data_IF_927577204403
#
_entry.id   IF_927577204403
#
_cell.length_a   1.000
_cell.length_b   1.000
_cell.length_c   1.000
_cell.angle_alpha   90.00
_cell.angle_beta   90.00
_cell.angle_gamma   90.00
#
_symmetry.space_group_name_H-M   'P 1'
#
loop_
_entity.id
_entity.type
_entity.pdbx_description
1 polymer ?
#
# COMPACT_ATOMS: atom_id res chain seq x y z
N UNK A 1 -4.38 -5.29 -27.01
CA UNK A 1 -3.13 -4.33 -26.20
C UNK A 1 -3.89 -4.33 -24.89
N UNK A 2 -4.37 -3.45 -24.66
CA UNK A 2 -4.85 -3.37 -23.28
C UNK A 2 -5.03 -4.52 -21.94
N UNK A 3 -5.88 -5.26 -22.85
CA UNK A 3 -6.36 -6.75 -22.40
C UNK A 3 -5.01 -7.37 -21.85
N UNK A 4 -3.97 -7.49 -22.79
CA UNK A 4 -2.46 -8.12 -22.69
C UNK A 4 -1.62 -7.50 -21.68
N UNK A 5 -1.54 -6.13 -21.47
CA UNK A 5 -1.27 -5.45 -20.51
C UNK A 5 -1.61 -5.62 -19.17
N UNK A 6 -3.06 -5.85 -18.95
CA UNK A 6 -3.58 -6.00 -17.72
C UNK A 6 -3.06 -8.06 -17.94
N UNK A 7 -3.29 -8.85 -17.77
CA UNK A 7 -3.40 -10.27 -18.40
C UNK A 7 -1.79 -10.01 -17.64
N UNK A 8 -0.98 -9.19 -18.39
CA UNK A 8 0.51 -9.50 -17.89
C UNK A 8 0.91 -9.14 -16.59
N UNK A 9 0.05 -7.86 -15.87
CA UNK A 9 0.17 -7.28 -14.80
C UNK A 9 -0.81 -8.13 -13.33
N UNK A 10 -1.61 -8.83 -14.23
CA UNK A 10 -1.97 -9.90 -13.31
C UNK A 10 -1.17 -10.70 -13.37
N UNK A 11 -0.66 -11.71 -14.22
CA UNK A 11 0.44 -12.28 -14.22
C UNK A 11 1.45 -12.30 -12.72
N UNK A 12 1.91 -10.85 -13.58
CA UNK A 12 2.97 -10.31 -12.31
C UNK A 12 2.62 -10.81 -10.94
N UNK A 13 1.09 -10.42 -10.84
CA UNK A 13 0.88 -10.51 -9.45
C UNK A 13 0.98 -11.79 -8.68
N UNK A 14 -0.13 -12.12 -9.24
CA UNK A 14 -0.09 -13.98 -9.00
C UNK A 14 1.38 -15.11 -8.80
N UNK A 15 1.89 -14.70 -9.75
CA UNK A 15 3.32 -15.37 -9.58
C UNK A 15 4.14 -15.27 -8.49
N UNK A 16 3.90 -14.09 -8.63
CA UNK A 16 5.46 -13.06 -7.06
C UNK A 16 4.61 -13.96 -5.66
N UNK A 17 3.24 -14.05 -5.76
CA UNK A 17 2.74 -14.11 -4.86
C UNK A 17 2.37 -15.88 -4.29
N UNK A 18 2.72 -16.34 -5.58
CA UNK A 18 2.72 -17.71 -5.64
C UNK A 18 4.52 -18.19 -5.57
N UNK A 19 5.44 -16.98 -4.95
CA UNK A 19 6.94 -17.54 -5.10
C UNK A 19 7.22 -18.04 -6.38
N UNK A 20 6.68 -17.33 -7.32
CA UNK A 20 7.82 -17.91 -8.89
C UNK A 20 8.36 -16.33 -9.25
N UNK A 21 9.41 -15.74 -8.34
CA UNK A 21 9.20 -14.34 -8.35
C UNK A 21 9.89 -13.74 -9.56
N UNK A 22 10.75 -14.80 -10.53
CA UNK A 22 11.41 -14.76 -11.75
C UNK A 22 10.23 -14.75 -13.33
N UNK A 23 9.54 -15.63 -12.89
CA UNK A 23 8.54 -15.69 -13.55
C UNK A 23 7.38 -14.18 -13.35
N UNK A 24 7.12 -13.53 -12.08
CA UNK A 24 6.40 -12.55 -12.13
C UNK A 24 7.51 -11.63 -12.46
N UNK A 25 8.80 -11.15 -12.34
CA UNK A 25 9.45 -9.95 -13.14
C UNK A 25 9.20 -10.09 -14.57
N UNK A 26 9.68 -11.36 -14.99
CA UNK A 26 9.11 -10.79 -16.80
C UNK A 26 7.89 -10.74 -16.96
N UNK A 27 6.66 -10.93 -16.85
CA UNK A 27 5.48 -10.32 -16.96
C UNK A 27 5.57 -9.11 -16.47
N UNK A 28 5.95 -8.53 -15.03
CA UNK A 28 6.43 -7.30 -14.79
C UNK A 28 6.96 -6.17 -16.07
N UNK A 29 8.15 -6.77 -16.66
CA UNK A 29 8.89 -5.79 -17.69
C UNK A 29 8.60 -5.70 -18.88
N UNK A 30 7.44 -6.72 -19.24
CA UNK A 30 6.92 -7.07 -20.09
C UNK A 30 5.42 -5.90 -20.43
N UNK A 31 4.97 -6.09 -18.77
CA UNK A 31 3.91 -5.67 -18.59
C UNK A 31 3.72 -4.07 -18.89
N UNK A 32 4.69 -3.40 -18.09
CA UNK A 32 5.49 -2.63 -17.85
C UNK A 32 6.09 -1.57 -19.39
N UNK A 33 6.85 -2.19 -19.86
CA UNK A 33 7.29 -2.06 -21.51
C UNK A 33 6.31 -1.58 -22.33
N UNK A 34 5.17 -2.76 -22.58
CA UNK A 34 3.85 -2.11 -23.42
C UNK A 34 3.07 -1.39 -22.82
N UNK A 35 2.74 -1.21 -21.64
CA UNK A 35 2.39 -0.05 -21.33
C UNK A 35 2.93 1.73 -21.34
N UNK A 36 4.22 1.84 -21.41
CA UNK A 36 5.21 2.27 -21.91
C UNK A 36 4.80 3.06 -23.28
N UNK A 37 4.97 2.05 -24.15
CA UNK A 37 4.75 1.82 -26.06
C UNK A 37 3.50 2.41 -25.96
N UNK A 38 2.35 2.13 -25.39
CA UNK A 38 0.69 2.21 -25.70
C UNK A 38 0.49 3.35 -25.20
N UNK A 39 1.85 4.34 -24.44
CA UNK A 39 1.42 5.22 -23.24
C UNK A 39 0.47 5.72 -22.82
N UNK A 40 -0.34 4.91 -21.78
CA UNK A 40 -1.29 4.59 -21.33
C UNK A 40 -1.39 5.95 -20.44
N UNK A 41 -0.12 6.63 -19.83
CA UNK A 41 -0.39 7.21 -19.02
C UNK A 41 -0.60 8.89 -19.40
N UNK A 42 -0.32 8.41 -20.67
CA UNK A 42 -0.79 10.24 -21.89
C UNK A 42 -2.42 10.07 -21.64
N UNK A 43 -2.77 11.53 -21.73
CA UNK A 43 -4.37 11.80 -22.38
C UNK A 43 -3.77 11.58 -24.16
N UNK A 44 -5.35 10.92 -24.68
CA UNK A 44 -5.46 11.04 -26.02
C UNK A 44 -6.28 11.00 -26.25
N UNK A 45 -6.69 12.45 -26.13
CA UNK A 45 -8.32 12.89 -26.20
C UNK A 45 -8.34 13.33 -27.72
N UNK A 46 -7.19 14.02 -28.49
CA UNK A 46 -7.46 14.28 -29.91
C UNK A 46 -7.59 13.18 -30.97
N UNK A 47 -6.73 11.73 -30.67
CA UNK A 47 -6.65 10.51 -30.97
C UNK A 47 -8.23 9.96 -30.80
N UNK A 48 -8.74 10.35 -29.85
CA UNK A 48 -10.23 9.75 -29.27
C UNK A 48 -11.24 10.05 -30.46
N UNK A 49 -10.59 11.61 -30.29
CA UNK A 49 -11.80 12.50 -31.45
C UNK A 49 -11.92 11.87 -32.67
N UNK A 50 -10.38 11.51 -32.96
CA UNK A 50 -10.04 11.33 -34.90
C UNK A 50 -11.04 10.09 -35.05
N UNK A 51 -10.95 9.04 -33.89
CA UNK A 51 -11.81 7.74 -34.20
C UNK A 51 -13.35 8.04 -33.94
N UNK A 52 -13.49 9.13 -33.53
CA UNK A 52 -15.03 9.08 -33.34
C UNK A 52 -15.43 8.71 -31.79
N UNK A 53 -14.64 8.68 -31.00
CA UNK A 53 -14.58 7.58 -30.11
C UNK A 53 -15.23 9.32 -28.66
N UNK A 54 -16.35 8.71 -27.70
CA UNK A 54 -16.51 9.83 -27.20
C UNK A 54 -15.58 9.68 -25.99
N UNK A 55 -15.16 10.63 -25.34
CA UNK A 55 -14.37 10.93 -24.25
C UNK A 55 -15.18 10.50 -23.10
N UNK A 56 -14.39 9.56 -21.99
CA UNK A 56 -15.14 8.83 -21.63
C UNK A 56 -15.97 7.53 -21.77
N UNK A 57 -15.55 7.11 -23.12
CA UNK A 57 -15.85 6.08 -24.04
C UNK A 57 -15.37 4.60 -23.18
N UNK A 58 -15.92 3.16 -24.00
CA UNK A 58 -15.45 2.21 -22.95
C UNK A 58 -14.09 2.20 -23.10
N UNK A 59 -13.21 2.46 -24.30
CA UNK A 59 -11.96 2.41 -24.64
C UNK A 59 -11.02 3.22 -23.87
N UNK A 60 -11.45 4.69 -23.53
CA UNK A 60 -10.99 5.41 -22.68
C UNK A 60 -10.78 5.11 -21.32
N UNK A 61 -12.05 4.47 -20.69
CA UNK A 61 -12.11 4.05 -19.57
C UNK A 61 -11.14 2.87 -19.42
N UNK A 62 -10.97 1.96 -20.48
CA UNK A 62 -10.11 1.01 -20.10
C UNK A 62 -8.76 1.31 -20.30
N UNK A 63 -8.35 2.09 -20.72
CA UNK A 63 -7.22 2.80 -20.76
C UNK A 63 -6.69 3.25 -19.63
N UNK A 64 -7.35 4.48 -19.23
CA UNK A 64 -7.40 4.97 -17.70
C UNK A 64 -7.05 3.92 -16.37
N UNK A 65 -7.87 2.70 -16.47
CA UNK A 65 -7.80 1.25 -15.77
C UNK A 65 -6.85 0.90 -15.78
N UNK A 66 -6.31 0.50 -17.14
CA UNK A 66 -4.61 -0.23 -17.27
C UNK A 66 -3.80 0.51 -16.82
N UNK A 67 -3.92 1.89 -16.72
CA UNK A 67 -2.85 2.49 -16.18
C UNK A 67 -3.28 2.88 -14.27
N UNK A 68 -4.28 2.31 -13.70
CA UNK A 68 -4.17 2.53 -12.71
C UNK A 68 -4.02 1.33 -11.81
N UNK A 69 -4.19 0.07 -12.73
CA UNK A 69 -3.52 -1.27 -12.37
C UNK A 69 -2.02 -1.44 -12.35
N UNK A 70 -1.35 -0.73 -13.82
CA UNK A 70 0.15 -0.59 -13.96
C UNK A 70 0.47 0.47 -12.72
N UNK A 71 0.13 1.03 -11.81
CA UNK A 71 0.50 2.14 -10.82
C UNK A 71 0.55 1.02 -9.43
N UNK A 72 -0.82 0.29 -9.52
CA UNK A 72 -0.66 -1.03 -8.78
C UNK A 72 0.44 -1.93 -8.41
N UNK A 73 0.98 -2.48 -9.38
CA UNK A 73 1.54 -3.27 -9.81
C UNK A 73 3.13 -2.25 -9.64
N UNK A 74 3.45 -1.77 -9.68
CA UNK A 74 4.41 -0.79 -9.89
C UNK A 74 4.73 -0.25 -8.52
N UNK A 75 3.78 0.11 -7.99
CA UNK A 75 4.13 0.67 -6.17
C UNK A 75 4.74 -0.95 -5.02
N UNK A 76 4.11 -1.80 -5.53
CA UNK A 76 3.98 -2.93 -5.07
C UNK A 76 5.38 -3.17 -5.08
N UNK A 77 5.74 -3.89 -6.56
CA UNK A 77 7.06 -3.81 -6.48
C UNK A 77 8.13 -3.02 -6.47
N UNK A 78 7.85 -1.62 -6.79
CA UNK A 78 8.65 -0.90 -5.91
C UNK A 78 8.94 -1.10 -4.18
N UNK A 79 7.98 -1.38 -3.97
CA UNK A 79 8.00 -1.35 -2.50
C UNK A 79 8.83 -2.97 -2.11
N UNK A 80 8.03 -3.77 -2.86
CA UNK A 80 8.92 -5.51 -2.26
C UNK A 80 9.90 -5.34 -2.61
N UNK A 81 10.27 -4.85 -3.90
CA UNK A 81 11.94 -5.86 -4.44
C UNK A 81 12.54 -4.66 -4.46
N UNK A 82 12.29 -3.28 -3.87
CA UNK A 82 13.32 -2.21 -4.07
C UNK A 82 13.66 -1.38 -5.23
N UNK A 83 12.83 -2.08 -6.61
CA UNK A 83 13.63 -1.80 -7.72
C UNK A 83 13.06 -0.66 -8.38
N UNK A 84 13.60 -0.22 -9.58
CA UNK A 84 13.22 1.03 -10.13
C UNK A 84 11.50 0.86 -10.58
N UNK A 85 10.91 1.81 -10.19
CA UNK A 85 9.64 2.34 -10.91
C UNK A 85 9.40 2.37 -12.45
N UNK A 86 8.29 2.13 -12.80
CA UNK A 86 7.43 2.26 -13.87
C UNK A 86 8.34 3.87 -14.46
N UNK A 87 8.42 3.89 -15.55
CA UNK A 87 10.21 4.96 -15.88
C UNK A 87 8.50 6.15 -16.37
N UNK A 88 7.37 6.26 -16.22
CA UNK A 88 6.66 7.31 -16.40
C UNK A 88 5.57 7.55 -15.76
N UNK A 89 5.98 7.42 -14.31
CA UNK A 89 5.28 7.74 -13.07
C UNK A 89 5.43 9.79 -12.87
N UNK A 90 6.67 9.93 -13.62
CA UNK A 90 6.72 11.51 -12.84
C UNK A 90 6.18 12.72 -14.12
N UNK A 91 5.35 11.92 -15.20
CA UNK A 91 4.52 12.94 -15.96
C UNK A 91 3.22 12.43 -16.50
N UNK A 92 2.35 11.32 -15.82
CA UNK A 92 1.13 11.28 -15.86
C UNK A 92 0.37 12.88 -16.02
N UNK A 93 -0.17 12.60 -17.86
CA UNK A 93 -1.25 13.34 -17.84
C UNK A 93 -2.69 12.87 -17.78
N UNK A 94 -2.89 11.53 -17.30
CA UNK A 94 -3.97 10.80 -17.61
C UNK A 94 -5.03 11.15 -16.50
N UNK A 95 -6.78 10.77 -17.26
CA UNK A 95 -7.14 11.46 -16.38
C UNK A 95 -7.88 10.31 -15.13
N UNK A 96 -8.48 10.95 -14.38
CA UNK A 96 -9.33 9.56 -13.32
C UNK A 96 -10.13 8.62 -14.05
N UNK A 97 -10.60 7.22 -13.77
CA UNK A 97 -11.30 6.57 -14.15
C UNK A 97 -12.86 7.25 -13.58
N UNK A 98 -13.41 6.66 -14.63
CA UNK A 98 -14.95 7.28 -13.86
C UNK A 98 -15.86 5.88 -12.97
N UNK A 99 -16.53 6.57 -12.31
CA UNK A 99 -17.40 5.56 -11.20
C UNK A 99 -18.54 5.28 -12.45
N UNK A 100 -18.39 3.60 -11.71
CA UNK A 100 -18.99 2.61 -12.30
C UNK A 100 -20.97 2.66 -11.38
N UNK A 101 -21.41 2.24 -11.55
CA UNK A 101 -22.42 1.67 -11.23
C UNK A 101 -23.40 3.07 -10.47
N UNK A 102 -24.90 2.86 -9.94
CA UNK A 102 -25.66 4.05 -9.25
C UNK A 102 -25.01 4.63 -8.19
N UNK A 103 -24.85 5.93 -7.58
CA UNK A 103 -24.70 6.36 -6.62
C UNK A 103 -26.12 6.86 -6.18
N UNK A 104 -26.62 5.98 -4.98
CA UNK A 104 -27.55 6.24 -4.17
C UNK A 104 -27.62 5.73 -2.50
N UNK A 105 -28.76 6.01 -2.32
CA UNK A 105 -28.72 5.54 -0.47
C UNK A 105 -28.38 4.23 -0.11
N UNK A 106 -28.54 3.36 -0.79
CA UNK A 106 -27.64 2.13 -1.38
C UNK A 106 -26.59 1.49 -2.57
N UNK A 107 -26.01 2.42 -2.28
CA UNK A 107 -24.67 2.14 -3.92
C UNK A 107 -24.46 1.02 -3.84
N UNK A 108 -24.74 0.67 -5.33
CA UNK A 108 -24.31 -1.26 -5.50
C UNK A 108 -23.08 -1.77 -5.56
N UNK A 109 -22.78 -2.50 -5.57
CA UNK A 109 -21.48 -3.37 -4.79
C UNK A 109 -20.93 -2.61 -6.72
N UNK A 110 -20.50 -3.07 -7.52
CA UNK A 110 -20.14 -2.16 -8.88
C UNK A 110 -20.08 -0.62 -8.50
N UNK A 111 -20.95 -0.03 -7.90
CA UNK A 111 -20.11 1.20 -7.33
C UNK A 111 -19.00 1.54 -6.39
N UNK A 112 -19.29 0.57 -5.21
CA UNK A 112 -18.73 0.13 -4.45
C UNK A 112 -16.74 -0.05 -4.90
N UNK A 113 -17.08 -0.92 -5.98
CA UNK A 113 -15.68 -1.71 -6.06
C UNK A 113 -14.72 -0.60 -6.99
N UNK A 114 -15.65 0.31 -8.35
CA UNK A 114 -15.18 0.91 -8.75
C UNK A 114 -14.97 2.19 -7.80
N UNK A 115 -15.38 2.82 -7.18
CA UNK A 115 -14.64 3.70 -5.91
C UNK A 115 -13.56 3.23 -5.15
N UNK A 116 -13.30 1.63 -5.20
CA UNK A 116 -12.52 1.59 -4.34
C UNK A 116 -11.21 1.22 -5.77
N UNK A 117 -11.41 0.97 -6.77
CA UNK A 117 -10.54 0.69 -7.75
C UNK A 117 -9.70 2.22 -7.69
N UNK A 118 -10.52 3.61 -7.99
CA UNK A 118 -10.03 4.97 -8.24
C UNK A 118 -9.53 5.03 -6.59
N UNK A 119 -9.42 5.29 -5.78
CA UNK A 119 -9.10 5.04 -4.21
C UNK A 119 -7.64 4.48 -4.10
N UNK A 120 -7.69 3.14 -4.32
CA UNK A 120 -6.29 2.58 -5.05
C UNK A 120 -5.50 3.07 -5.90
N UNK A 121 -5.94 3.73 -6.65
CA UNK A 121 -4.83 4.29 -8.29
C UNK A 121 -4.51 5.27 -7.39
N UNK A 122 -5.03 6.26 -6.76
CA UNK A 122 -5.18 7.57 -5.69
C UNK A 122 -3.95 6.83 -4.84
N UNK A 123 -4.17 5.97 -4.19
CA UNK A 123 -2.83 5.69 -2.89
C UNK A 123 -1.59 4.70 -3.50
N UNK A 124 -1.90 3.81 -4.75
CA UNK A 124 -0.85 3.68 -5.26
C UNK A 124 0.16 4.15 -5.93
N UNK A 125 -0.16 5.85 -6.57
CA UNK A 125 0.21 6.89 -7.06
C UNK A 125 1.35 7.60 -5.38
N UNK A 126 0.43 7.86 -4.62
CA UNK A 126 1.26 8.00 -3.39
C UNK A 126 2.31 7.07 -2.82
N UNK A 127 2.02 6.23 -2.76
CA UNK A 127 3.10 5.01 -2.57
C UNK A 127 4.04 4.78 -3.10
N UNK A 128 3.96 4.89 -4.48
CA UNK A 128 5.49 5.52 -5.69
C UNK A 128 5.73 6.77 -4.99
N UNK A 129 5.44 7.56 -4.67
CA UNK A 129 6.20 8.44 -4.48
C UNK A 129 6.74 8.34 -2.65
N UNK A 130 6.08 7.82 -1.69
CA UNK A 130 6.95 7.62 -0.47
C UNK A 130 8.06 6.33 -0.83
N UNK A 131 8.34 5.56 -1.90
CA UNK A 131 9.28 4.55 -1.76
C UNK A 131 10.41 5.59 -2.47
N UNK A 132 9.85 6.59 -3.36
CA UNK A 132 10.98 7.26 -4.17
C UNK A 132 11.42 8.29 -3.25
N UNK A 133 10.91 9.25 -2.44
CA UNK A 133 11.26 9.82 -0.84
C UNK A 133 12.18 9.19 -0.13
N UNK A 134 12.18 8.12 0.19
CA UNK A 134 12.87 6.90 1.29
C UNK A 134 14.15 6.52 0.81
N UNK A 135 13.74 5.81 -0.16
CA UNK A 135 14.85 4.81 -1.25
C UNK A 135 15.17 4.92 -2.69
N UNK A 136 14.01 5.62 -3.13
CA UNK A 136 15.03 5.93 -4.93
C UNK A 136 15.57 7.22 -4.53
N UNK A 137 15.41 8.30 -4.37
CA UNK A 137 15.93 9.60 -4.86
C UNK A 137 17.30 10.03 -3.83
N UNK A 138 18.51 10.42 -4.60
CA UNK A 138 19.52 11.47 -3.94
C UNK A 138 18.80 12.91 -3.59
N UNK A 139 18.38 12.97 -2.29
CA UNK A 139 17.61 14.04 -1.80
C UNK A 139 18.37 15.09 -0.39
N UNK A 140 18.72 15.93 -0.72
CA UNK A 140 19.23 17.02 0.76
C UNK A 140 18.58 16.49 1.15
N UNK A 141 18.85 16.04 2.64
CA UNK A 141 18.07 16.34 3.64
C UNK A 141 16.54 17.15 4.22
N UNK A 142 16.79 17.97 3.65
CA UNK A 142 15.66 19.57 3.95
C UNK A 142 14.78 19.28 2.63
N UNK A 143 14.99 18.36 1.46
CA UNK A 143 14.10 18.35 0.48
C UNK A 143 13.68 17.21 0.90
N UNK A 144 14.17 15.90 1.95
CA UNK A 144 13.61 14.87 2.05
C UNK A 144 12.63 15.55 3.14
N UNK A 145 12.51 16.31 3.62
CA UNK A 145 11.58 16.87 4.99
C UNK A 145 10.48 17.74 4.09
N UNK A 146 10.58 18.05 3.08
CA UNK A 146 9.45 18.62 2.66
C UNK A 146 8.99 17.69 2.05
N UNK A 147 9.48 17.22 1.35
CA UNK A 147 8.45 15.58 1.10
C UNK A 147 7.85 14.86 1.89
N UNK A 148 8.53 14.56 2.41
CA UNK A 148 7.94 13.69 3.93
C UNK A 148 6.34 14.73 4.39
N UNK A 149 6.51 15.72 4.37
CA UNK A 149 5.35 16.81 5.39
C UNK A 149 4.44 16.72 4.23
N UNK A 150 4.81 16.99 2.83
CA UNK A 150 4.02 16.81 1.76
C UNK A 150 3.06 15.84 1.71
N UNK A 151 3.65 14.50 1.72
CA UNK A 151 3.13 13.50 1.61
C UNK A 151 2.29 12.61 2.59
N UNK A 152 2.52 13.04 3.52
CA UNK A 152 1.63 12.47 5.19
C UNK A 152 0.52 13.50 4.48
N UNK A 153 0.94 15.03 4.70
CA UNK A 153 -0.69 15.77 3.99
C UNK A 153 -1.70 15.12 2.98
N UNK A 154 -0.79 14.61 2.18
CA UNK A 154 -1.39 14.16 0.78
C UNK A 154 -2.11 12.99 1.32
N UNK A 155 -1.34 12.17 2.12
CA UNK A 155 -2.58 10.63 2.88
C UNK A 155 -3.45 11.18 3.79
N UNK A 156 -3.47 11.99 4.40
CA UNK A 156 -4.60 12.56 5.03
C UNK A 156 -5.82 12.98 4.28
N UNK A 157 -5.58 14.01 3.43
CA UNK A 157 -6.63 13.94 2.73
C UNK A 157 -7.06 13.03 2.04
N UNK A 158 -6.57 12.18 1.58
CA UNK A 158 -6.74 10.79 0.70
C UNK A 158 -7.99 9.67 1.53
N UNK A 159 -7.41 9.97 3.27
CA UNK A 159 -8.16 9.34 3.90
C UNK A 159 -9.90 10.18 4.13
N UNK A 160 -9.22 11.15 4.76
CA UNK A 160 -10.45 11.80 4.99
C UNK A 160 -11.50 11.98 3.75
N UNK A 161 -11.00 11.90 2.74
CA UNK A 161 -12.07 11.87 1.32
C UNK A 161 -12.82 10.65 1.31
N UNK A 162 -12.57 9.87 1.80
CA UNK A 162 -13.10 9.13 1.59
C UNK A 162 -14.65 8.96 1.55
N UNK A 163 -15.29 7.91 0.83
CA UNK A 163 -16.88 8.20 0.82
C UNK A 163 -17.06 7.43 2.20
N UNK A 164 -18.73 7.82 2.19
CA UNK A 164 -19.30 7.01 3.65
C UNK A 164 -19.20 5.98 3.56
N UNK A 165 -19.82 5.03 2.51
CA UNK A 165 -20.29 3.79 1.87
C UNK A 165 -19.00 2.71 1.78
N UNK A 166 -17.47 3.29 2.01
CA UNK A 166 -16.03 2.61 2.27
C UNK A 166 -15.59 3.31 3.62
N UNK A 167 -16.55 3.75 4.77
CA UNK A 167 -15.77 4.52 5.85
C UNK A 167 -15.31 3.08 6.57
N UNK A 168 -14.06 3.53 7.21
CA UNK A 168 -13.57 2.38 8.15
C UNK A 168 -13.25 3.33 9.28
N UNK A 169 -13.65 2.54 10.28
CA UNK A 169 -14.18 1.20 10.89
C UNK A 169 -15.44 1.28 10.28
N UNK A 170 -16.35 0.63 10.14
CA UNK A 170 -17.69 0.26 9.75
C UNK A 170 -18.42 0.74 10.69
N UNK A 171 -19.56 1.41 10.41
CA UNK A 171 -20.68 1.76 11.43
C UNK A 171 -21.09 0.47 11.98
N UNK A 172 -22.06 1.04 13.09
CA UNK A 172 -22.42 0.22 14.10
C UNK A 172 -23.73 -0.62 13.62
N UNK A 173 -23.87 -0.13 12.83
CA UNK A 173 -25.27 -0.98 12.15
C UNK A 173 -24.82 -1.23 10.52
N UNK A 174 -24.13 -1.59 10.09
CA UNK A 174 -24.00 -1.89 8.54
C UNK A 174 -24.33 -3.31 9.07
N UNK A 175 -24.86 -3.97 8.17
CA UNK A 175 -26.01 -4.63 7.72
C UNK A 175 -25.26 -6.11 7.07
N UNK A 176 -23.95 -5.37 6.17
CA UNK A 176 -23.34 -6.48 5.32
C UNK A 176 -21.37 -6.24 5.63
N UNK A 177 -20.80 -7.22 6.00
CA UNK A 177 -19.29 -6.95 6.36
C UNK A 177 -18.82 -6.43 5.27
N UNK A 178 -17.77 -5.08 5.75
CA UNK A 178 -17.12 -4.85 4.78
C UNK A 178 -15.91 -5.35 3.38
N UNK A 179 -16.07 -5.13 2.48
CA UNK A 179 -15.37 -6.72 1.53
C UNK A 179 -13.89 -6.35 1.70
N UNK A 180 -13.23 -7.59 1.90
CA UNK A 180 -11.80 -7.39 2.05
C UNK A 180 -10.82 -6.86 1.63
N UNK A 181 -11.75 -6.46 0.31
CA UNK A 181 -10.54 -5.46 -0.29
C UNK A 181 -10.60 -4.11 0.02
N UNK A 182 -11.82 -3.65 0.37
CA UNK A 182 -11.97 -2.04 1.13
C UNK A 182 -11.33 -2.09 2.68
N UNK A 183 -11.22 -3.29 3.46
CA UNK A 183 -10.32 -3.46 4.61
C UNK A 183 -9.09 -2.91 4.42
N UNK A 184 -8.44 -3.92 3.11
CA UNK A 184 -6.94 -4.10 2.78
C UNK A 184 -6.63 -2.60 2.29
N UNK A 185 -7.76 -1.59 1.37
CA UNK A 185 -6.97 -0.77 1.13
C UNK A 185 -6.80 0.25 2.53
N UNK A 186 -7.63 0.30 3.55
CA UNK A 186 -7.04 1.16 4.73
C UNK A 186 -5.56 0.30 5.09
N UNK A 187 -5.55 -1.12 5.53
CA UNK A 187 -4.26 -1.68 5.83
C UNK A 187 -3.00 -0.98 4.89
N UNK A 188 -3.27 -0.97 3.38
CA UNK A 188 -2.65 -0.25 2.85
C UNK A 188 -2.00 0.83 2.80
N UNK A 189 -2.90 2.39 3.19
CA UNK A 189 -2.76 3.28 3.97
C UNK A 189 -2.34 3.32 4.83
N UNK A 190 -2.39 2.59 6.25
CA UNK A 190 -1.51 2.36 7.03
C UNK A 190 -0.05 1.78 6.92
N UNK A 191 0.21 1.07 6.10
CA UNK A 191 1.24 0.73 5.64
C UNK A 191 1.82 1.52 4.94
N UNK A 192 1.73 2.24 4.22
CA UNK A 192 2.48 3.96 3.57
C UNK A 192 2.70 4.45 4.95
N UNK A 193 1.92 4.57 5.42
CA UNK A 193 2.13 5.93 6.79
C UNK A 193 3.23 5.26 7.04
N UNK A 194 3.64 3.51 7.85
CA UNK A 194 4.66 2.93 8.47
C UNK A 194 6.45 3.17 7.28
N UNK A 195 5.64 3.24 6.31
CA UNK A 195 6.91 3.06 5.34
C UNK A 195 7.88 4.70 4.99
N UNK A 196 6.48 5.88 5.01
CA UNK A 196 7.13 7.27 4.97
C UNK A 196 7.69 7.22 6.78
N UNK A 197 7.51 6.94 7.68
CA UNK A 197 7.88 7.12 8.86
C UNK A 197 8.95 6.75 9.96
N UNK A 198 8.55 5.32 9.11
CA UNK A 198 9.63 4.84 9.98
C UNK A 198 10.94 5.15 9.69
N UNK A 199 11.83 5.30 8.86
CA UNK A 199 13.15 5.87 8.73
C UNK A 199 13.48 6.89 10.02
N UNK A 200 12.65 7.61 9.83
CA UNK A 200 12.75 9.25 11.01
C UNK A 200 12.38 8.12 12.47
N UNK A 201 11.54 7.44 13.20
CA UNK A 201 11.10 6.80 13.99
C UNK A 201 12.63 6.08 14.17
N UNK A 202 13.58 5.52 13.66
CA UNK A 202 14.67 4.69 13.44
C UNK A 202 15.97 5.68 13.96
N UNK A 203 15.70 6.31 13.14
CA UNK A 203 17.04 7.58 12.88
C UNK A 203 16.92 8.18 14.39
N UNK A 204 15.75 8.95 14.76
CA UNK A 204 15.31 9.20 16.30
C UNK A 204 15.80 8.35 17.53
N UNK A 205 15.55 7.49 17.36
CA UNK A 205 15.89 6.08 18.68
C UNK A 205 17.44 6.18 18.56
N UNK A 206 17.59 5.90 17.15
CA UNK A 206 19.52 5.39 17.66
C UNK A 206 20.27 7.29 17.42
N UNK A 207 20.72 7.90 17.08
CA UNK A 207 21.10 9.25 16.60
C UNK A 207 20.38 10.48 17.45
N UNK A 208 19.48 10.65 17.84
CA UNK A 208 18.72 12.07 17.70
C UNK A 208 18.52 13.02 17.43
N UNK A 209 17.42 13.04 16.31
CA UNK A 209 17.17 14.09 14.83
C UNK A 209 17.58 16.01 15.46
N UNK A 210 18.51 16.04 15.97
CA UNK A 210 18.45 17.38 16.26
C UNK A 210 19.94 17.82 15.57
N UNK A 211 19.99 18.19 13.75
CA UNK A 211 20.74 18.43 13.08
C UNK A 211 20.40 20.28 12.12
N UNK A 212 21.11 20.99 11.95
CA UNK A 212 20.66 22.24 11.17
C UNK A 212 20.19 21.71 9.69
N UNK A 213 20.82 20.47 9.39
CA UNK A 213 20.86 19.67 7.95
C UNK A 213 18.71 19.52 7.59
N UNK A 214 18.57 19.42 8.44
CA UNK A 214 16.44 19.01 8.51
C UNK A 214 16.07 20.09 8.88
N UNK A 215 16.76 21.62 8.98
CA UNK A 215 16.20 22.92 8.32
C UNK A 215 15.30 23.25 9.51
N UNK A 216 15.42 22.38 10.48
CA UNK A 216 14.44 22.50 11.92
C UNK A 216 13.30 21.94 12.30
N UNK A 217 12.76 20.96 10.33
CA UNK A 217 11.92 19.72 10.69
C UNK A 217 12.13 18.45 11.63
N UNK A 218 11.23 18.46 12.36
CA UNK A 218 11.58 17.07 13.31
C UNK A 218 10.14 16.04 13.24
N UNK A 219 9.69 15.07 12.93
CA UNK A 219 9.14 14.21 13.33
C UNK A 219 8.73 13.97 14.01
N UNK A 220 8.25 14.35 15.25
CA UNK A 220 8.29 13.96 16.80
C UNK A 220 7.17 12.60 16.95
N UNK A 221 6.28 12.73 16.22
CA UNK A 221 5.16 11.74 16.05
C UNK A 221 5.47 10.65 15.36
N UNK A 222 6.93 10.77 15.02
CA UNK A 222 7.08 9.43 13.94
C UNK A 222 6.45 8.12 14.41
N UNK A 223 7.12 7.67 15.02
CA UNK A 223 7.31 6.57 16.16
C UNK A 223 5.76 6.29 16.65
N UNK A 224 5.33 7.28 17.35
CA UNK A 224 3.81 7.43 18.05
C UNK A 224 3.06 7.04 16.36
N UNK A 225 2.76 7.78 15.83
CA UNK A 225 1.81 7.48 14.17
C UNK A 225 2.35 6.23 13.46
N UNK A 226 3.35 5.78 13.60
CA UNK A 226 4.01 3.83 13.12
C UNK A 226 3.25 3.04 14.22
N UNK A 227 3.37 3.43 15.66
CA UNK A 227 2.44 2.64 16.18
C UNK A 227 1.01 2.63 15.95
N UNK A 228 0.35 3.33 16.10
CA UNK A 228 -1.27 3.53 15.88
C UNK A 228 -1.56 3.03 14.06
N UNK A 229 -0.40 3.12 13.14
CA UNK A 229 -0.78 2.53 12.17
C UNK A 229 -0.79 1.42 11.89
N UNK A 230 0.05 0.31 13.17
CA UNK A 230 0.11 -0.85 13.11
C UNK A 230 -0.84 -1.50 14.22
N UNK A 231 -1.43 -0.74 14.76
CA UNK A 231 -2.48 -1.19 16.01
C UNK A 231 -3.82 -1.28 14.97
N UNK A 232 -4.27 -0.04 13.93
CA UNK A 232 -4.68 -0.44 13.20
C UNK A 232 -4.70 -1.42 12.03
N UNK A 233 -3.39 -1.12 11.62
CA UNK A 233 -3.84 -2.65 10.93
C UNK A 233 -4.64 -4.19 11.27
N UNK A 234 -3.59 -3.99 12.32
CA UNK A 234 -3.79 -5.52 13.51
C UNK A 234 -5.44 -5.61 13.59
N UNK A 235 -5.81 -4.67 13.50
CA UNK A 235 -7.55 -4.29 14.16
C UNK A 235 -7.89 -5.18 12.74
N UNK A 236 -7.71 -4.18 11.55
CA UNK A 236 -8.00 -4.51 10.41
C UNK A 236 -8.17 -6.06 9.76
N UNK A 237 -6.86 -6.60 10.01
CA UNK A 237 -6.44 -8.09 9.97
C UNK A 237 -7.60 -9.11 10.77
N UNK A 238 -7.86 -8.69 12.26
CA UNK A 238 -8.62 -9.43 12.55
C UNK A 238 -10.00 -8.94 12.30
N UNK A 239 -10.55 -8.48 11.86
CA UNK A 239 -11.90 -8.06 10.90
C UNK A 239 -11.72 -8.89 9.80
N UNK A 240 -10.98 -9.01 9.06
CA UNK A 240 -10.94 -9.52 7.85
C UNK A 240 -11.05 -11.45 8.39
N UNK A 241 -10.23 -11.24 9.17
CA UNK A 241 -10.71 -13.12 9.87
C UNK A 241 -11.49 -13.28 10.36
N UNK A 242 -12.02 -12.92 11.10
CA UNK A 242 -13.30 -12.90 11.81
C UNK A 242 -14.52 -12.82 11.17
N UNK A 243 -14.70 -12.23 9.93
CA UNK A 243 -16.02 -11.96 9.12
C UNK A 243 -15.65 -12.64 7.83
N UNK A 244 -14.82 -12.69 7.82
CA UNK A 244 -14.55 -13.87 6.04
C UNK A 244 -13.73 -14.93 6.09
N UNK A 245 -13.05 -14.91 6.68
CA UNK A 245 -11.74 -15.86 6.67
C UNK A 245 -10.48 -15.29 6.23
N UNK A 246 -9.29 -15.63 6.38
CA UNK A 246 -7.92 -15.31 5.52
C UNK A 246 -7.67 -15.94 4.53
N UNK A 247 -8.35 -17.08 3.81
CA UNK A 247 -8.57 -17.13 2.27
C UNK A 247 -9.32 -15.94 1.91
N UNK A 248 -9.87 -15.25 2.10
CA UNK A 248 -10.50 -14.55 1.26
C UNK A 248 -9.79 -12.86 1.18
N UNK A 249 -8.85 -13.09 1.90
CA UNK A 249 -7.99 -11.28 2.13
C UNK A 249 -7.16 -11.73 0.55
N UNK A 250 -6.69 -10.27 -0.18
CA UNK A 250 -6.14 -10.08 -0.81
C UNK A 250 -4.75 -10.26 -0.80
N UNK A 251 -3.79 -10.66 -1.45
CA UNK A 251 -2.40 -11.30 -1.40
C UNK A 251 -1.76 -9.53 -1.05
N UNK A 252 -1.98 -8.31 -1.04
CA UNK A 252 -1.41 -7.12 -1.01
C UNK A 252 -1.71 -7.20 0.70
N UNK A 253 -2.26 -7.69 1.68
CA UNK A 253 -2.66 -7.77 2.74
C UNK A 253 -1.52 -8.31 3.70
N UNK A 254 -0.79 -8.78 2.95
CA UNK A 254 1.04 -9.59 3.64
C UNK A 254 1.73 -8.67 3.76
N UNK A 255 1.90 -7.67 3.08
CA UNK A 255 2.71 -6.83 2.75
C UNK A 255 2.41 -5.77 4.22
N UNK A 256 1.36 -5.48 4.19
CA UNK A 256 0.77 -4.57 5.17
C UNK A 256 0.70 -5.45 6.59
N UNK A 257 0.74 -6.31 7.09
CA UNK A 257 0.93 -7.20 8.29
C UNK A 257 2.50 -7.47 8.45
N UNK A 258 3.09 -7.76 7.54
CA UNK A 258 4.57 -7.47 7.14
C UNK A 258 5.21 -6.09 7.87
N UNK A 259 4.42 -5.47 7.38
CA UNK A 259 5.12 -3.25 8.05
C UNK A 259 4.46 -3.59 9.14
N UNK A 260 3.93 -3.58 9.51
CA UNK A 260 3.35 -3.56 10.68
C UNK A 260 3.96 -4.41 11.83
N UNK A 261 4.44 -5.89 11.54
CA UNK A 261 5.17 -6.74 12.42
C UNK A 261 6.22 -6.60 12.72
N UNK A 262 7.22 -5.31 11.25
CA UNK A 262 8.36 -4.75 11.72
C UNK A 262 8.66 -3.61 13.04
N UNK A 263 7.36 -3.04 13.20
CA UNK A 263 7.31 -2.02 13.79
C UNK A 263 7.40 -2.87 15.57
N UNK A 264 6.23 -3.78 15.93
CA UNK A 264 5.89 -4.24 16.47
C UNK A 264 7.21 -4.81 17.01
N UNK A 265 8.16 -5.39 16.37
CA UNK A 265 9.59 -6.04 16.64
C UNK A 265 10.36 -4.97 17.01
N UNK A 266 10.26 -3.25 16.53
CA UNK A 266 10.79 -2.89 17.30
C UNK A 266 10.27 -2.04 18.24
N UNK A 267 8.91 -2.04 18.78
CA UNK A 267 8.44 -1.89 20.03
C UNK A 267 9.22 -2.94 21.29
N UNK A 268 8.96 -3.87 21.02
CA UNK A 268 9.62 -4.99 21.64
C UNK A 268 10.59 -5.50 21.64
N UNK A 269 12.05 -4.92 21.11
CA UNK A 269 13.11 -5.34 21.13
C UNK A 269 13.90 -4.05 22.21
N UNK A 270 13.03 -3.46 22.71
CA UNK A 270 13.85 -2.06 23.96
C UNK A 270 14.51 -1.50 23.00
N UNK A 271 14.71 -1.15 21.78
CA UNK A 271 15.57 -0.39 20.73
C UNK A 271 14.82 1.47 21.22
N UNK A 272 13.38 1.41 21.37
CA UNK A 272 12.48 2.50 22.09
C UNK A 272 12.71 2.45 23.33
N UNK A 273 12.80 3.43 24.01
CA UNK A 273 12.18 3.53 25.05
C UNK A 273 10.21 3.39 25.14
N UNK A 274 10.03 2.35 25.63
CA UNK A 274 8.39 1.86 25.50
C UNK A 274 7.88 1.32 27.35
N UNK A 275 6.96 1.82 27.80
CA UNK A 275 6.74 1.09 28.94
C UNK A 275 6.24 -0.60 28.66
N UNK A 276 6.31 -1.43 30.21
CA UNK A 276 6.46 -2.80 30.13
C UNK A 276 5.65 -2.55 29.26
N UNK A 277 3.92 -2.85 29.74
CA UNK A 277 2.97 -2.89 29.52
C UNK A 277 3.04 -2.77 27.45
N UNK A 278 2.93 -1.84 27.25
CA UNK A 278 3.49 -1.72 25.94
C UNK A 278 4.09 -2.45 24.90
N UNK A 279 5.45 -3.25 25.58
CA UNK A 279 6.31 -4.06 24.95
C UNK A 279 5.49 -5.62 25.01
N UNK A 280 4.73 -5.70 25.94
CA UNK A 280 4.12 -7.27 26.17
C UNK A 280 2.60 -6.88 25.39
N UNK A 281 2.01 -5.72 25.00
CA UNK A 281 0.58 -5.98 23.96
C UNK A 281 1.56 -6.18 22.75
N UNK A 282 2.57 -5.51 22.34
CA UNK A 282 3.57 -5.65 21.23
C UNK A 282 4.01 -7.01 20.54
N UNK A 283 4.43 -7.60 21.48
CA UNK A 283 5.03 -9.15 21.67
C UNK A 283 3.47 -9.98 20.99
N UNK A 284 2.53 -9.76 22.02
CA UNK A 284 1.23 -10.10 22.12
C UNK A 284 0.39 -9.93 20.25
N UNK A 285 0.69 -9.01 19.78
CA UNK A 285 0.21 -8.10 18.88
C UNK A 285 0.98 -9.15 17.15
N UNK A 286 2.76 -9.06 17.43
CA UNK A 286 3.90 -9.82 16.91
C UNK A 286 3.08 -11.20 16.77
N UNK A 287 3.02 -11.98 17.67
CA UNK A 287 2.64 -13.55 17.48
C UNK A 287 0.67 -13.95 16.71
N UNK A 288 0.00 -12.39 16.82
CA UNK A 288 -0.85 -13.00 16.10
C UNK A 288 -0.66 -12.89 14.63
N UNK A 289 0.36 -11.04 14.40
CA UNK A 289 0.45 -10.97 13.04
C UNK A 289 1.74 -12.13 12.54
N UNK A 290 2.27 -12.78 12.85
CA UNK A 290 3.27 -14.15 12.48
C UNK A 290 1.74 -15.17 12.13
N UNK A 291 1.06 -15.37 12.79
CA UNK A 291 -0.20 -16.52 12.81
C UNK A 291 -0.81 -16.13 11.63
N UNK A 292 -1.18 -14.81 11.25
CA UNK A 292 -1.81 -14.09 10.27
C UNK A 292 -1.24 -14.40 8.52
N UNK A 293 -0.40 -14.19 9.17
CA UNK A 293 0.71 -14.52 8.15
C UNK A 293 1.06 -16.15 7.51
N UNK A 294 1.27 -17.22 8.56
CA UNK A 294 1.04 -18.19 7.88
C UNK A 294 -0.45 -18.60 7.69
N UNK A 295 -1.60 -17.95 8.09
CA UNK A 295 -2.65 -18.31 7.37
C UNK A 295 -2.81 -17.96 5.64
N UNK A 296 -2.63 -16.83 6.12
CA UNK A 296 -2.24 -16.00 4.41
C UNK A 296 -2.01 -16.82 3.66
N UNK A 297 -0.68 -17.76 3.96
CA UNK A 297 0.14 -18.71 3.52
C UNK A 297 -0.05 -19.89 2.58
N UNK A 298 -1.46 -19.96 3.38
CA UNK A 298 -2.18 -21.18 2.73
C UNK A 298 -2.38 -20.62 1.21
N UNK A 299 -3.12 -19.59 0.81
CA UNK A 299 -3.63 -19.29 -0.22
C UNK A 299 -2.14 -18.34 -1.08
N UNK A 300 -1.62 -18.05 -0.52
CA UNK A 300 -0.55 -16.56 -0.86
C UNK A 300 0.97 -17.53 -0.23
N UNK A 301 1.07 -18.32 -1.22
CA UNK A 301 2.70 -19.01 -0.37
C UNK A 301 3.76 -18.34 -0.29
N UNK A 302 4.03 -17.18 -0.21
CA UNK A 302 5.02 -16.00 -0.94
C UNK A 302 4.98 -15.46 1.26
N UNK A 303 3.50 -15.41 1.76
CA UNK A 303 3.40 -15.21 3.16
C UNK A 303 3.97 -15.75 4.02
N UNK A 304 4.25 -16.91 3.62
CA UNK A 304 5.42 -17.72 4.51
C UNK A 304 6.84 -17.52 4.74
N UNK A 305 7.02 -16.58 3.70
CA UNK A 305 8.68 -15.50 3.25
C UNK A 305 8.42 -14.60 4.18
N UNK A 306 6.96 -14.56 4.76
CA UNK A 306 7.23 -12.98 5.20
C UNK A 306 7.14 -13.35 6.82
N UNK A 307 6.92 -14.41 6.70
CA UNK A 307 6.17 -14.58 8.43
C UNK A 307 7.38 -15.26 8.84
N UNK A 308 8.48 -16.13 8.06
CA UNK A 308 9.83 -16.59 8.51
C UNK A 308 10.80 -15.16 8.82
N UNK A 309 10.98 -14.25 7.85
CA UNK A 309 11.52 -12.68 8.11
C UNK A 309 10.99 -12.25 9.84
N UNK A 310 9.72 -11.95 9.94
CA UNK A 310 9.04 -11.73 11.05
C UNK A 310 10.08 -12.21 12.52
N UNK A 311 10.06 -13.63 12.02
CA UNK A 311 9.74 -14.74 13.30
C UNK A 311 11.85 -14.91 13.35
N UNK A 312 12.21 -14.20 12.24
CA UNK A 312 13.91 -14.55 12.80
C UNK A 312 14.08 -12.61 12.83
N UNK A 313 14.07 -11.72 12.40
CA UNK A 313 13.81 -10.55 13.48
C UNK A 313 13.41 -10.07 15.14
N UNK A 314 12.61 -11.24 15.50
CA UNK A 314 11.96 -11.08 16.89
C UNK A 314 12.90 -12.14 17.32
N UNK A 315 13.52 -13.31 16.87
CA UNK A 315 14.68 -13.99 17.58
C UNK A 315 16.12 -13.02 17.13
N UNK A 316 16.22 -12.02 16.52
CA UNK A 316 17.45 -11.26 16.50
C UNK A 316 17.41 -10.31 18.06
N UNK A 317 15.86 -9.43 17.46
CA UNK A 317 16.31 -8.33 18.26
C UNK A 317 15.35 -8.22 20.12
N UNK A 318 14.01 -9.41 20.25
CA UNK A 318 13.42 -9.67 21.03
C UNK A 318 13.57 -10.86 22.17
N UNK A 319 14.87 -11.21 21.67
CA UNK A 319 15.59 -12.37 23.13
C UNK A 319 15.80 -11.77 23.97
N UNK A 320 15.73 -11.86 24.86
CA UNK A 320 15.78 -11.53 26.77
C UNK A 320 16.38 -10.71 27.08
N UNK A 321 16.38 -9.35 27.68
CA UNK A 321 17.05 -8.90 28.63
C UNK A 321 16.99 -9.22 29.85
#
# INVERSE_FOLDING_TARGET
MLSTILALLLICATCVHMSLDELGGQAYAQGTFMAADFRVHQQCDEQLKTIKEPLRGMLDMARRDVYGYCLAISSWWAAYYSRPMMPFVETPTQHMSRLHGECGPHPTSSHITSHAFQRHRTLSHLALQVVRCNHGARMSARARAESVVKLRRDLEAWRDGMPACMAWPPGEHELEPSSPSTVTLFATYNSLIIHLLRPYAIERASYGLNGPEWAGVVFDDALETCIAATAQIIEQVHYVRDRHGMWAAPSSLQDCVYHAATILVFQASGLVRTEPAGATAALESLAYAHMALLELAETWPAAAQAAESVRMLQAQYCVSA
#
